data_IF_961634308203
#
_entry.id   IF_961634308203
#
_cell.length_a   1.000
_cell.length_b   1.000
_cell.length_c   1.000
_cell.angle_alpha   90.00
_cell.angle_beta   90.00
_cell.angle_gamma   90.00
#
_symmetry.space_group_name_H-M   'P 1'
#
loop_
_entity.id
_entity.type
_entity.pdbx_description
1 polymer ?
#
# COMPACT_ATOMS: atom_id res chain seq x y z
N UNK A 1 38.32 -9.33 -19.33
CA UNK A 1 36.75 -10.12 -18.80
C UNK A 1 35.79 -9.29 -17.52
N UNK A 2 34.86 -8.61 -17.79
CA UNK A 2 33.76 -7.86 -17.44
C UNK A 2 33.72 -8.35 -16.18
N UNK A 3 34.11 -8.04 -14.93
CA UNK A 3 33.43 -8.59 -13.74
C UNK A 3 31.75 -7.77 -13.58
N UNK A 4 30.56 -8.47 -13.22
CA UNK A 4 29.56 -7.87 -12.67
C UNK A 4 29.69 -7.06 -12.13
N UNK A 5 29.57 -5.74 -11.67
CA UNK A 5 29.46 -4.91 -10.62
C UNK A 5 27.95 -5.21 -9.81
N UNK A 6 28.26 -5.68 -9.11
CA UNK A 6 26.53 -5.93 -7.97
C UNK A 6 26.76 -4.62 -7.40
N UNK A 7 25.68 -4.12 -8.32
CA UNK A 7 25.15 -3.06 -7.92
C UNK A 7 24.19 -3.03 -6.42
N UNK A 8 24.18 -2.39 -5.14
CA UNK A 8 23.75 -2.64 -3.98
C UNK A 8 22.61 -2.04 -4.17
N UNK A 9 21.73 -1.59 -5.09
CA UNK A 9 20.65 -0.85 -4.81
C UNK A 9 19.27 -1.38 -4.98
N UNK A 10 19.32 -2.25 -6.07
CA UNK A 10 18.48 -3.36 -6.53
C UNK A 10 17.24 -3.79 -5.76
N UNK A 11 17.58 -4.53 -4.42
CA UNK A 11 16.23 -4.63 -3.58
C UNK A 11 15.52 -3.43 -3.29
N UNK A 12 15.82 -2.40 -2.62
CA UNK A 12 14.92 -1.26 -2.58
C UNK A 12 14.02 -0.87 -3.87
N UNK A 13 14.67 -1.11 -4.98
CA UNK A 13 13.97 -0.45 -5.92
C UNK A 13 12.54 -1.61 -6.10
N UNK A 14 13.08 -3.30 -6.14
CA UNK A 14 12.14 -4.01 -6.23
C UNK A 14 11.01 -4.14 -5.09
N UNK A 15 11.37 -3.61 -3.84
CA UNK A 15 10.72 -3.59 -2.63
C UNK A 15 9.56 -2.38 -2.74
N UNK A 16 9.92 -1.41 -3.39
CA UNK A 16 9.30 -0.09 -4.11
C UNK A 16 8.16 -0.63 -4.94
N UNK A 17 8.63 -1.32 -5.71
CA UNK A 17 7.71 -1.77 -6.97
C UNK A 17 6.93 -2.47 -6.48
N UNK A 18 6.95 -3.90 -5.54
CA UNK A 18 5.92 -4.33 -4.78
C UNK A 18 5.09 -3.85 -4.20
N UNK A 19 5.32 -2.68 -2.96
CA UNK A 19 4.57 -1.80 -2.61
C UNK A 19 3.93 -1.10 -3.39
N UNK A 20 4.00 -0.26 -4.54
CA UNK A 20 3.36 0.39 -5.61
C UNK A 20 2.34 -0.48 -6.25
N UNK A 21 2.53 -1.82 -6.40
CA UNK A 21 1.67 -2.55 -7.11
C UNK A 21 0.47 -3.23 -6.01
N UNK A 22 1.06 -3.64 -4.71
CA UNK A 22 0.29 -3.83 -3.52
C UNK A 22 -1.17 -2.40 -3.27
N UNK A 23 -0.38 -1.52 -3.47
CA UNK A 23 -1.30 -0.46 -3.07
C UNK A 23 -2.37 -0.11 -4.13
N UNK A 24 -1.92 -0.24 -5.48
CA UNK A 24 -2.41 -0.42 -6.67
C UNK A 24 -3.60 -1.00 -6.85
N UNK A 25 -3.20 -2.84 -6.04
CA UNK A 25 -4.40 -3.85 -6.29
C UNK A 25 -5.54 -3.64 -5.15
N UNK A 26 -4.89 -2.82 -3.36
CA UNK A 26 -6.00 -2.93 -2.81
C UNK A 26 -7.20 -1.88 -3.04
N UNK A 27 -6.00 -0.37 -3.79
CA UNK A 27 -6.95 0.61 -4.20
C UNK A 27 -8.59 0.06 -5.29
N UNK A 28 -8.08 -0.28 -6.19
CA UNK A 28 -9.07 -0.75 -7.49
C UNK A 28 -10.38 -2.30 -6.51
N UNK A 29 -9.62 -2.88 -4.93
CA UNK A 29 -10.72 -3.81 -4.05
C UNK A 29 -11.66 -2.96 -3.81
N UNK A 30 -12.86 -4.26 -3.90
CA UNK A 30 -14.08 -3.79 -3.57
C UNK A 30 -14.64 -3.11 -1.78
N UNK A 31 -13.75 -4.07 -1.25
CA UNK A 31 -13.60 -3.69 0.28
C UNK A 31 -13.38 -2.72 0.96
N UNK A 32 -11.75 -2.13 0.08
CA UNK A 32 -11.28 -0.30 0.55
C UNK A 32 -12.05 0.47 0.13
N UNK A 33 -12.59 -0.05 -1.43
CA UNK A 33 -13.94 1.11 -1.88
C UNK A 33 -14.92 1.58 -0.53
N UNK A 34 -15.41 0.70 -0.50
CA UNK A 34 -16.93 0.77 0.47
C UNK A 34 -16.18 1.13 1.84
N UNK A 35 -15.09 0.55 2.38
CA UNK A 35 -14.56 1.09 3.24
C UNK A 35 -13.97 2.59 3.56
N UNK A 36 -13.67 2.90 2.34
CA UNK A 36 -13.22 4.63 2.14
C UNK A 36 -14.58 5.39 1.81
N UNK A 37 -15.37 4.63 1.21
CA UNK A 37 -17.02 5.65 1.44
C UNK A 37 -17.75 5.61 3.06
N UNK A 38 -17.51 4.58 3.69
CA UNK A 38 -17.41 4.88 5.55
C UNK A 38 -16.68 5.51 6.09
N UNK A 39 -15.54 5.98 5.22
CA UNK A 39 -14.77 6.65 6.05
C UNK A 39 -15.35 8.30 5.77
N UNK A 40 -15.20 9.10 6.75
CA UNK A 40 -15.51 10.79 6.63
C UNK A 40 -14.85 11.01 5.29
N UNK A 41 -15.44 11.84 4.85
CA UNK A 41 -15.47 12.34 3.03
C UNK A 41 -13.81 13.43 3.74
N UNK A 42 -14.24 13.97 4.57
CA UNK A 42 -12.75 15.55 5.25
C UNK A 42 -11.54 14.70 5.83
N UNK A 43 -11.83 13.74 6.18
CA UNK A 43 -10.77 12.99 6.38
C UNK A 43 -10.02 12.25 5.23
N UNK A 44 -10.69 11.73 4.11
CA UNK A 44 -10.30 10.72 3.41
C UNK A 44 -9.42 11.59 2.38
N UNK A 45 -10.61 12.85 2.30
CA UNK A 45 -9.43 14.12 1.16
C UNK A 45 -8.01 14.29 1.50
N UNK A 46 -8.15 14.79 2.50
CA UNK A 46 -6.61 15.26 2.58
C UNK A 46 -5.71 14.25 3.44
N UNK A 47 -6.09 12.90 3.08
CA UNK A 47 -4.90 11.77 3.13
C UNK A 47 -4.42 11.03 1.74
N UNK A 48 -3.18 10.76 1.37
CA UNK A 48 -2.76 10.33 0.46
C UNK A 48 -3.40 8.87 0.39
N UNK A 49 -2.81 8.49 -0.75
CA UNK A 49 -3.40 6.82 -0.90
C UNK A 49 -2.71 5.72 -0.32
N UNK A 50 -1.15 6.70 0.10
CA UNK A 50 -0.66 5.40 0.87
C UNK A 50 -0.55 5.72 2.17
N UNK A 51 -1.21 6.62 3.18
CA UNK A 51 -1.67 6.45 4.35
C UNK A 51 -3.26 5.87 4.08
N UNK A 52 -3.89 6.05 3.72
CA UNK A 52 -5.17 5.17 3.78
C UNK A 52 -5.33 3.84 3.19
N UNK A 53 -4.18 2.99 2.57
CA UNK A 53 -4.09 2.14 2.51
C UNK A 53 -3.45 1.03 3.51
N UNK A 54 -2.62 1.78 4.42
CA UNK A 54 -2.22 1.86 5.64
C UNK A 54 -2.99 1.67 6.57
N UNK A 55 -3.96 2.35 6.66
CA UNK A 55 -4.87 2.67 7.75
C UNK A 55 -6.27 1.15 7.58
N UNK A 56 -6.44 1.43 6.49
CA UNK A 56 -7.35 0.12 5.96
C UNK A 56 -6.84 -1.45 6.25
N UNK A 57 -5.32 -1.06 6.21
CA UNK A 57 -4.45 -2.38 6.50
C UNK A 57 -4.67 -2.86 7.87
N UNK A 58 -4.23 -1.96 8.30
CA UNK A 58 -4.38 -1.69 10.15
C UNK A 58 -6.12 -1.60 10.46
N UNK A 59 -6.92 -1.10 10.16
CA UNK A 59 -8.30 -1.61 10.48
C UNK A 59 -8.36 -3.10 10.52
N UNK A 60 -8.13 -3.86 9.10
CA UNK A 60 -8.68 -6.00 8.43
C UNK A 60 -7.98 -6.75 9.52
N UNK A 61 -6.44 -5.97 9.31
CA UNK A 61 -5.71 -6.60 10.02
C UNK A 61 -6.15 -7.04 11.43
N UNK A 62 -6.41 -5.67 12.54
CA UNK A 62 -6.92 -5.55 13.64
C UNK A 62 -8.30 -6.78 13.98
N UNK A 63 -9.16 -6.61 13.17
CA UNK A 63 -10.56 -7.64 12.74
C UNK A 63 -10.07 -9.34 12.44
N UNK A 64 -8.95 -9.09 12.45
CA UNK A 64 -8.69 -11.10 11.75
C UNK A 64 -7.64 -11.27 13.16
N UNK A 65 -7.34 -10.73 14.59
CA UNK A 65 -6.63 -10.53 15.40
C UNK A 65 -7.33 -11.27 17.14
N UNK A 66 -8.66 -10.92 16.46
CA UNK A 66 -9.76 -11.70 17.62
C UNK A 66 -10.16 -12.82 17.28
#
# INVERSE_FOLDING_TARGET
MTNPTISPNRPFEQEREIWESLKQAIAISSGFKRWQEEQNANTVSKMSLDELVRRYLRETLATLAY
#
